data_IF_799229197837
#
_entry.id   IF_799229197837
#
_cell.length_a   1.000
_cell.length_b   1.000
_cell.length_c   1.000
_cell.angle_alpha   90.00
_cell.angle_beta   90.00
_cell.angle_gamma   90.00
#
_symmetry.space_group_name_H-M   'P 1'
#
loop_
_entity.id
_entity.type
_entity.pdbx_description
1 polymer ?
#
# COMPACT_ATOMS: atom_id res chain seq x y z
N UNK A 1 21.11 -2.55 -31.18
CA UNK A 1 20.57 -1.20 -31.01
C UNK A 1 20.57 -0.98 -29.43
N UNK A 2 21.17 -0.35 -28.88
CA UNK A 2 21.56 -0.32 -27.44
C UNK A 2 20.61 0.57 -26.98
N UNK A 3 19.27 -0.46 -26.16
CA UNK A 3 18.47 0.17 -25.17
C UNK A 3 19.26 1.32 -24.10
N UNK A 4 19.01 2.79 -24.17
CA UNK A 4 19.07 4.04 -23.86
C UNK A 4 18.51 3.66 -22.10
N UNK A 5 19.36 2.95 -21.19
CA UNK A 5 18.49 2.75 -19.81
C UNK A 5 18.10 4.32 -19.53
N UNK A 6 16.66 4.73 -19.38
CA UNK A 6 16.95 6.34 -19.22
C UNK A 6 17.25 6.17 -17.31
N UNK A 7 17.83 7.06 -17.02
CA UNK A 7 18.70 7.48 -16.23
C UNK A 7 17.18 7.55 -15.09
N UNK A 8 16.74 7.09 -14.03
CA UNK A 8 15.96 7.00 -13.05
C UNK A 8 16.62 7.46 -12.35
N UNK A 9 16.00 8.04 -11.14
CA UNK A 9 16.11 8.55 -10.00
C UNK A 9 16.09 7.14 -9.07
N UNK A 10 17.00 6.47 -8.60
CA UNK A 10 16.79 5.39 -7.23
C UNK A 10 16.48 6.09 -6.10
N UNK A 11 15.25 5.46 -5.19
CA UNK A 11 14.86 6.01 -3.74
C UNK A 11 15.22 4.83 -3.15
N UNK A 12 16.24 4.76 -2.61
CA UNK A 12 16.13 3.90 -0.95
C UNK A 12 14.73 3.79 -0.53
N UNK A 13 14.10 2.03 0.29
CA UNK A 13 13.87 2.05 1.02
C UNK A 13 13.70 3.05 2.39
N UNK A 14 15.02 3.37 2.91
CA UNK A 14 15.46 4.10 3.75
C UNK A 14 15.10 5.76 3.81
N UNK A 15 15.01 5.89 2.81
CA UNK A 15 15.16 7.96 2.46
C UNK A 15 13.96 8.33 3.42
N UNK A 16 13.90 9.37 4.05
CA UNK A 16 13.20 9.65 5.43
C UNK A 16 12.08 10.51 4.95
N UNK A 17 11.99 10.77 3.06
CA UNK A 17 11.01 11.35 2.95
C UNK A 17 9.32 10.40 2.59
N UNK A 18 10.29 8.97 2.28
CA UNK A 18 8.89 8.23 2.26
C UNK A 18 7.94 7.85 3.76
N UNK A 19 6.72 8.27 3.48
CA UNK A 19 5.89 8.37 4.48
C UNK A 19 5.35 6.73 4.66
N UNK A 20 5.91 5.90 5.67
CA UNK A 20 5.64 4.69 5.71
C UNK A 20 4.54 4.31 6.50
N UNK A 21 2.61 3.65 6.67
CA UNK A 21 1.94 3.48 7.45
C UNK A 21 1.54 2.40 7.58
N UNK A 22 0.84 2.02 8.52
CA UNK A 22 0.90 0.65 8.93
C UNK A 22 2.06 -0.20 9.90
N UNK A 23 2.67 -1.24 9.91
CA UNK A 23 3.23 -1.63 10.57
C UNK A 23 4.28 -2.75 9.40
N UNK A 24 5.38 -2.41 9.43
CA UNK A 24 6.65 -2.77 9.07
C UNK A 24 8.03 -3.49 9.60
N UNK A 25 8.45 -4.49 9.36
CA UNK A 25 9.57 -4.88 9.70
C UNK A 25 11.13 -4.43 9.34
N UNK A 26 12.21 -4.41 10.08
CA UNK A 26 13.24 -4.19 10.24
C UNK A 26 13.61 -4.44 8.63
N UNK A 27 12.99 -5.77 7.48
CA UNK A 27 13.91 -5.81 6.19
C UNK A 27 12.49 -5.57 5.50
N UNK A 28 12.74 -4.34 5.22
CA UNK A 28 11.43 -3.59 4.35
C UNK A 28 10.05 -4.44 4.27
N UNK A 29 9.68 -5.10 4.97
CA UNK A 29 8.56 -5.89 4.54
C UNK A 29 7.32 -5.20 5.33
N UNK A 30 6.37 -6.25 5.18
CA UNK A 30 5.03 -5.77 5.35
C UNK A 30 3.96 -6.63 5.33
N UNK A 31 3.15 -6.94 6.06
CA UNK A 31 2.07 -8.59 5.66
C UNK A 31 0.84 -7.77 6.26
N UNK A 32 0.57 -6.81 6.96
CA UNK A 32 -0.71 -6.09 7.05
C UNK A 32 -1.60 -5.61 6.29
N UNK A 33 -2.95 -5.93 6.11
CA UNK A 33 -3.66 -5.06 5.49
C UNK A 33 -3.67 -3.53 6.01
N UNK A 34 -3.91 -3.02 5.44
CA UNK A 34 -4.00 -0.93 4.99
C UNK A 34 -2.29 -0.26 5.49
N UNK A 35 -0.90 -1.24 5.34
CA UNK A 35 0.06 -1.17 5.73
C UNK A 35 0.50 -0.95 4.57
N UNK A 36 1.52 0.36 4.31
CA UNK A 36 1.92 1.30 3.03
C UNK A 36 2.52 2.10 3.08
N UNK A 37 2.65 2.97 2.11
CA UNK A 37 3.78 4.21 1.78
C UNK A 37 2.61 5.11 1.26
N UNK A 38 3.43 6.57 1.48
CA UNK A 38 2.84 7.87 0.62
C UNK A 38 3.99 8.32 0.34
N UNK A 39 4.18 9.10 -0.97
CA UNK A 39 5.06 9.86 -1.75
C UNK A 39 4.80 11.11 -2.14
N UNK A 40 5.42 12.39 -2.37
CA UNK A 40 4.61 13.57 -2.26
C UNK A 40 5.50 13.66 -3.34
N UNK A 41 5.69 13.71 -4.81
CA UNK A 41 6.41 14.13 -5.88
C UNK A 41 5.99 14.97 -6.90
N UNK A 42 7.23 15.75 -6.98
CA UNK A 42 7.35 16.81 -7.86
C UNK A 42 7.96 16.26 -9.34
N UNK A 43 7.30 16.57 -10.75
CA UNK A 43 7.62 16.06 -11.86
C UNK A 43 7.32 14.33 -12.22
N UNK A 44 6.62 14.10 -11.21
CA UNK A 44 5.94 12.28 -11.56
C UNK A 44 5.50 12.31 -13.04
N UNK A 45 6.22 11.26 -13.32
CA UNK A 45 5.53 10.94 -14.98
C UNK A 45 6.02 9.18 -14.58
N UNK A 46 6.87 8.47 -14.35
CA UNK A 46 6.91 7.19 -14.56
C UNK A 46 7.69 6.85 -12.90
N UNK A 47 7.00 5.64 -12.21
CA UNK A 47 7.50 5.36 -11.66
C UNK A 47 7.70 3.94 -11.29
N UNK A 48 8.72 2.85 -10.70
CA UNK A 48 8.78 1.90 -10.72
C UNK A 48 9.38 1.26 -9.16
N UNK A 49 8.29 0.40 -8.91
CA UNK A 49 8.75 -0.46 -7.25
C UNK A 49 9.64 -1.83 -7.30
N UNK A 50 10.69 -1.61 -7.19
CA UNK A 50 11.37 -2.42 -6.78
C UNK A 50 11.21 -3.96 -5.73
N UNK A 51 10.86 -4.92 -5.87
CA UNK A 51 10.53 -6.09 -5.00
C UNK A 51 11.67 -6.55 -4.51
N UNK A 52 11.73 -6.98 -2.83
CA UNK A 52 12.74 -8.44 -2.99
C UNK A 52 12.32 -9.86 -2.84
N UNK A 53 12.98 -10.37 -3.00
CA UNK A 53 12.60 -12.57 -3.04
C UNK A 53 11.69 -12.08 -2.01
N UNK A 54 11.78 -11.91 -0.68
CA UNK A 54 10.71 -12.06 0.43
C UNK A 54 8.74 -11.81 0.09
N UNK A 55 8.76 -11.43 -0.92
CA UNK A 55 7.64 -10.89 -1.38
C UNK A 55 6.42 -11.77 -1.96
N UNK A 56 5.17 -12.42 -1.20
CA UNK A 56 4.78 -12.97 -1.24
C UNK A 56 4.75 -13.61 -3.08
N UNK A 57 4.47 -14.83 -3.24
CA UNK A 57 4.53 -15.23 -4.92
C UNK A 57 3.23 -16.01 -4.90
N UNK A 58 2.34 -16.10 -6.08
CA UNK A 58 3.42 -15.21 -7.38
C UNK A 58 3.17 -13.62 -7.49
N UNK A 59 2.11 -12.91 -6.80
CA UNK A 59 1.68 -11.55 -6.56
C UNK A 59 1.15 -11.31 -5.69
N UNK A 60 1.48 -10.03 -4.97
CA UNK A 60 0.08 -9.38 -3.95
C UNK A 60 -0.63 -8.30 -4.64
N UNK A 61 -1.82 -8.45 -4.07
CA UNK A 61 -2.55 -6.75 -4.41
C UNK A 61 -2.46 -5.50 -3.60
N UNK A 62 -2.06 -4.94 -4.73
CA UNK A 62 -1.62 -3.63 -3.58
C UNK A 62 -2.83 -2.55 -4.64
N UNK A 63 -3.23 -1.53 -3.60
CA UNK A 63 -4.00 -0.52 -4.24
C UNK A 63 -3.21 0.77 -4.35
N UNK A 64 -3.42 1.69 -5.42
CA UNK A 64 -2.48 2.53 -5.58
C UNK A 64 -3.60 3.55 -6.08
N UNK A 65 -3.46 4.98 -5.52
CA UNK A 65 -4.28 6.52 -5.51
C UNK A 65 -3.20 7.48 -5.31
N UNK A 66 -3.54 8.11 -6.99
CA UNK A 66 -2.94 9.64 -7.22
C UNK A 66 -3.54 10.37 -6.85
N UNK A 67 -2.91 11.78 -5.90
CA UNK A 67 -3.94 12.56 -5.70
C UNK A 67 -5.20 12.66 -5.64
N UNK A 68 -5.23 11.53 -4.64
CA UNK A 68 -6.83 10.97 -3.75
C UNK A 68 -7.61 10.79 -4.42
N UNK A 69 -7.67 10.52 -5.61
CA UNK A 69 -8.39 9.39 -6.26
C UNK A 69 -8.67 8.08 -6.06
N UNK A 70 -9.83 7.62 -6.37
CA UNK A 70 -10.29 6.12 -5.93
C UNK A 70 -8.54 5.44 -6.19
N UNK A 71 -9.03 4.61 -5.56
CA UNK A 71 -8.00 2.80 -5.21
C UNK A 71 -8.18 1.83 -6.52
N UNK A 72 -6.75 1.75 -7.28
CA UNK A 72 -7.09 0.60 -8.20
C UNK A 72 -6.24 0.03 -7.67
N UNK A 73 -6.69 -1.07 -7.82
CA UNK A 73 -5.93 -2.44 -7.58
C UNK A 73 -4.79 -2.96 -8.68
N UNK A 74 -3.27 -3.39 -8.05
CA UNK A 74 -2.53 -3.79 -9.25
C UNK A 74 -1.67 -4.77 -8.25
N UNK A 75 -1.73 -6.18 -9.12
CA UNK A 75 -0.98 -7.05 -9.10
C UNK A 75 0.81 -6.93 -8.98
N UNK A 76 1.18 -6.64 -7.49
CA UNK A 76 2.86 -7.13 -8.08
C UNK A 76 3.54 -7.61 -7.61
N UNK A 77 4.49 -8.39 -8.24
CA UNK A 77 5.74 -9.18 -7.59
C UNK A 77 6.93 -8.93 -7.37
N UNK A 78 7.94 -9.89 -7.12
CA UNK A 78 9.32 -9.62 -7.33
C UNK A 78 9.51 -9.16 -8.12
N UNK A 79 10.66 -8.14 -8.05
CA UNK A 79 11.67 -7.74 -9.06
C UNK A 79 10.69 -5.95 -9.77
N UNK A 80 10.38 -5.95 -10.63
CA UNK A 80 10.57 -4.68 -11.10
C UNK A 80 9.00 -4.18 -11.21
N UNK A 81 8.36 -3.66 -10.83
CA UNK A 81 6.88 -3.42 -10.89
C UNK A 81 6.98 -1.98 -11.61
N UNK A 82 6.42 -1.88 -12.91
CA UNK A 82 5.92 0.00 -13.48
C UNK A 82 4.74 -0.01 -12.93
N UNK A 83 4.31 1.17 -12.68
CA UNK A 83 3.13 1.01 -11.91
C UNK A 83 2.63 1.85 -13.01
N UNK A 84 1.38 1.30 -13.38
CA UNK A 84 0.30 2.49 -14.32
C UNK A 84 -0.56 3.73 -14.00
N UNK A 85 0.39 4.89 -13.71
CA UNK A 85 0.25 5.87 -13.64
C UNK A 85 -1.20 6.59 -14.47
N UNK A 86 -1.26 6.33 -15.65
CA UNK A 86 -2.35 6.40 -16.67
C UNK A 86 -3.80 5.84 -15.69
N UNK A 87 -3.68 4.57 -15.53
CA UNK A 87 -4.98 4.29 -15.22
C UNK A 87 -5.62 3.95 -14.09
N UNK A 88 -4.68 4.94 -13.19
CA UNK A 88 -4.64 5.03 -11.75
C UNK A 88 -4.98 6.66 -11.74
N UNK A 89 -5.25 7.64 -12.71
CA UNK A 89 -5.52 8.79 -12.46
C UNK A 89 -6.69 9.84 -13.85
N UNK A 90 -7.64 9.69 -13.16
CA UNK A 90 -8.45 10.26 -14.33
C UNK A 90 -8.88 11.69 -14.77
N UNK A 91 -8.07 12.32 -14.15
CA UNK A 91 -7.64 14.08 -14.07
C UNK A 91 -6.01 14.49 -14.82
N UNK A 92 -6.21 15.69 -15.05
CA UNK A 92 -5.01 16.16 -15.97
C UNK A 92 -4.38 16.29 -14.16
N UNK A 93 -2.92 15.83 -14.05
CA UNK A 93 -1.94 15.60 -13.30
C UNK A 93 -1.53 17.12 -13.21
N UNK A 94 -1.69 17.45 -11.49
CA UNK A 94 -1.50 18.96 -11.00
C UNK A 94 0.45 19.31 -11.43
N UNK A 95 0.37 19.98 -12.06
CA UNK A 95 1.68 20.79 -12.49
C UNK A 95 3.10 20.88 -11.49
N UNK A 96 2.29 21.26 -9.76
CA UNK A 96 3.41 21.52 -9.15
C UNK A 96 3.59 19.68 -8.44
N UNK A 97 3.06 19.15 -8.15
CA UNK A 97 3.19 17.98 -7.50
C UNK A 97 2.40 17.17 -6.74
N UNK A 98 2.29 15.63 -7.19
CA UNK A 98 1.50 14.52 -6.93
C UNK A 98 1.87 13.54 -5.45
N UNK A 99 0.43 13.27 -5.25
CA UNK A 99 0.46 12.26 -3.72
C UNK A 99 0.18 11.15 -4.34
N UNK A 100 1.09 10.42 -4.18
CA UNK A 100 0.71 8.46 -4.30
C UNK A 100 0.76 8.04 -3.01
N UNK A 101 -0.54 7.22 -2.95
CA UNK A 101 -0.77 6.45 -2.33
C UNK A 101 -0.68 4.94 -2.10
N UNK A 102 0.07 3.95 -1.59
CA UNK A 102 0.37 2.58 -1.99
C UNK A 102 -0.12 1.89 -0.64
N UNK A 103 -1.05 1.02 -0.91
CA UNK A 103 -1.25 0.60 0.33
C UNK A 103 -1.92 -0.96 -0.27
N UNK A 104 -1.34 -1.95 1.01
CA UNK A 104 -1.70 -3.55 0.56
C UNK A 104 -3.10 -3.60 0.99
N UNK A 105 -3.61 -4.81 0.26
CA UNK A 105 -4.79 -4.69 0.69
C UNK A 105 -5.37 -6.09 1.15
N UNK A 106 -4.24 -6.96 1.14
CA UNK A 106 -4.51 -8.54 1.34
C UNK A 106 -4.69 -8.97 2.61
N UNK A 107 -5.47 -9.33 3.31
CA UNK A 107 -5.71 -9.87 4.68
C UNK A 107 -4.60 -11.06 5.40
N UNK A 108 -4.27 -12.11 3.88
CA UNK A 108 -3.63 -13.17 4.39
C UNK A 108 -2.17 -13.51 2.69
N UNK A 109 -1.44 -14.24 3.35
CA UNK A 109 -0.37 -14.18 1.89
C UNK A 109 -0.20 -12.91 1.06
N UNK A 110 0.43 -11.82 1.89
CA UNK A 110 0.19 -10.00 1.42
C UNK A 110 1.77 -9.48 1.66
N UNK A 111 2.58 -10.36 1.60
CA UNK A 111 3.89 -9.81 2.30
C UNK A 111 4.22 -9.12 1.18
N UNK A 112 4.42 -8.00 1.25
CA UNK A 112 5.33 -6.78 0.42
C UNK A 112 6.78 -6.27 0.53
N UNK A 113 7.96 -6.76 0.20
CA UNK A 113 9.05 -6.33 0.46
C UNK A 113 9.49 -5.74 -0.37
N UNK A 114 9.74 -3.86 -0.18
CA UNK A 114 10.13 -2.93 -0.94
C UNK A 114 11.66 -2.47 -0.64
N UNK A 115 12.51 -3.01 -1.82
CA UNK A 115 14.34 -2.27 -1.92
C UNK A 115 13.97 -1.20 -2.18
N UNK A 116 13.58 -1.03 -3.31
CA UNK A 116 13.36 0.96 -3.76
C UNK A 116 12.68 1.36 -4.70
N UNK A 117 12.25 2.94 -4.83
CA UNK A 117 11.48 3.11 -6.05
C UNK A 117 12.64 3.84 -6.86
N UNK A 118 12.12 3.60 -8.29
CA UNK A 118 13.11 4.05 -9.08
C UNK A 118 12.29 5.50 -9.96
N UNK A 119 12.05 6.68 -9.85
CA UNK A 119 11.07 7.72 -10.06
C UNK A 119 11.52 7.96 -11.84
N UNK A 120 10.86 8.45 -12.30
CA UNK A 120 12.03 9.14 -13.94
C UNK A 120 12.67 10.22 -13.68
N UNK A 121 13.53 10.44 -14.55
CA UNK A 121 14.67 11.41 -14.67
C UNK A 121 14.06 13.25 -14.64
N UNK A 122 14.77 13.75 -13.28
CA UNK A 122 14.22 15.12 -13.20
C UNK A 122 13.09 15.15 -11.94
N UNK A 123 12.50 14.03 -11.65
CA UNK A 123 11.45 13.71 -10.40
C UNK A 123 11.77 13.94 -9.36
N UNK A 124 11.34 14.47 -8.12
CA UNK A 124 11.98 14.92 -6.78
C UNK A 124 11.15 14.32 -5.76
N UNK A 125 11.69 13.95 -4.76
CA UNK A 125 10.44 13.38 -3.88
C UNK A 125 10.72 14.92 -2.79
N UNK A 126 9.57 14.78 -2.50
CA UNK A 126 9.16 16.26 -1.18
C UNK A 126 8.75 15.73 0.14
N UNK A 127 8.69 16.52 1.01
CA UNK A 127 8.14 15.56 2.81
C UNK A 127 6.39 15.82 2.22
N UNK A 128 6.27 15.00 2.80
CA UNK A 128 4.72 14.61 3.41
C UNK A 128 4.00 14.85 4.35
N UNK A 129 3.18 15.69 4.48
CA UNK A 129 2.68 16.03 5.63
C UNK A 129 1.14 14.91 5.74
N UNK A 130 1.11 14.39 6.51
CA UNK A 130 -0.02 13.50 7.27
C UNK A 130 -0.85 14.00 8.22
N UNK A 131 -2.40 13.82 7.57
CA UNK A 131 -2.99 14.16 8.29
C UNK A 131 -3.27 14.65 10.05
N UNK A 132 -3.88 15.41 10.71
CA UNK A 132 -3.78 15.48 11.87
C UNK A 132 -4.87 14.80 13.15
N UNK A 133 -5.55 13.99 11.94
CA UNK A 133 -7.03 13.13 12.56
C UNK A 133 -6.12 11.70 11.94
N UNK A 134 -5.78 10.73 12.77
CA UNK A 134 -5.48 9.67 12.64
C UNK A 134 -6.56 8.74 13.12
N UNK A 135 -6.65 7.38 13.06
CA UNK A 135 -7.72 6.13 13.36
C UNK A 135 -6.87 4.43 13.74
N UNK A 136 -6.84 4.15 14.50
CA UNK A 136 -5.88 2.49 14.41
C UNK A 136 -7.50 1.91 14.98
N UNK A 137 -7.67 1.13 13.89
CA UNK A 137 -8.55 -0.27 13.86
C UNK A 137 -8.09 -1.57 14.22
N UNK A 138 -8.52 -2.28 15.42
CA UNK A 138 -8.21 -3.84 15.84
C UNK A 138 -9.21 -4.44 15.26
N UNK A 139 -9.37 -5.68 15.07
CA UNK A 139 -10.88 -6.35 14.05
C UNK A 139 -10.22 -7.73 13.84
N UNK A 140 -11.28 -7.73 13.13
CA UNK A 140 -11.58 -9.46 12.46
C UNK A 140 -11.66 -9.22 10.51
N UNK A 141 -12.31 -9.95 10.76
CA UNK A 141 -12.66 -10.40 9.19
C UNK A 141 -13.45 -8.66 8.42
N UNK A 142 -14.60 -8.72 9.52
CA UNK A 142 -14.80 -7.36 9.03
C UNK A 142 -13.97 -6.43 8.76
N UNK A 143 -13.33 -5.84 9.68
CA UNK A 143 -12.16 -4.69 9.70
C UNK A 143 -11.27 -5.03 8.70
N UNK A 144 -11.05 -5.84 7.83
CA UNK A 144 -9.69 -7.11 7.51
C UNK A 144 -10.29 -6.58 5.87
N UNK A 145 -11.90 -6.45 5.38
CA UNK A 145 -12.37 -6.45 4.27
C UNK A 145 -12.19 -7.72 3.58
N UNK A 146 -12.57 -8.88 4.53
CA UNK A 146 -12.03 -10.50 4.20
C UNK A 146 -13.48 -10.53 3.20
N UNK A 147 -12.97 -10.73 1.57
CA UNK A 147 -13.92 -11.10 0.65
C UNK A 147 -14.67 -9.97 0.09
N UNK A 148 -14.27 -8.59 0.23
CA UNK A 148 -14.09 -7.02 -0.45
C UNK A 148 -13.46 -7.32 -1.59
N UNK A 149 -13.50 -6.68 -2.82
CA UNK A 149 -12.86 -7.05 -3.75
C UNK A 149 -11.42 -6.33 -4.08
N UNK A 150 -11.48 -5.20 -3.42
CA UNK A 150 -10.26 -4.43 -2.42
C UNK A 150 -9.88 -4.75 -1.23
N UNK A 151 -10.44 -5.44 -0.78
CA UNK A 151 -9.90 -6.00 0.57
C UNK A 151 -10.56 -4.66 1.26
N UNK A 152 -9.19 -4.54 2.54
CA UNK A 152 -9.19 -3.58 3.52
C UNK A 152 -9.50 -2.23 2.66
N UNK A 153 -8.94 -1.79 1.27
CA UNK A 153 -9.67 -0.55 1.20
C UNK A 153 -11.40 -0.32 0.57
N UNK A 154 -11.52 -1.54 0.37
CA UNK A 154 -13.29 -0.85 0.55
C UNK A 154 -13.58 -1.64 1.93
N UNK A 155 -13.30 -1.36 2.96
CA UNK A 155 -14.06 -1.90 4.43
C UNK A 155 -14.22 -0.76 5.22
N UNK A 156 -15.07 -0.71 5.80
CA UNK A 156 -15.72 0.39 6.53
C UNK A 156 -14.34 1.19 7.29
N UNK A 157 -13.42 0.64 8.02
CA UNK A 157 -12.40 1.45 8.35
C UNK A 157 -11.53 2.46 7.36
N UNK A 158 -11.26 1.90 5.86
CA UNK A 158 -10.63 2.84 5.45
C UNK A 158 -11.57 3.56 4.49
N UNK A 159 -12.98 3.37 4.77
CA UNK A 159 -13.95 4.24 4.17
C UNK A 159 -14.36 5.60 4.87
N UNK A 160 -14.38 5.02 6.15
CA UNK A 160 -14.72 6.09 7.43
C UNK A 160 -13.72 6.88 7.13
N UNK A 161 -11.81 6.72 6.97
CA UNK A 161 -11.35 7.19 7.17
C UNK A 161 -11.15 8.43 6.20
N UNK A 162 -11.51 7.66 4.73
CA UNK A 162 -11.23 8.58 3.43
C UNK A 162 -12.14 9.56 3.80
N UNK A 163 -13.74 9.93 4.49
CA UNK A 163 -14.59 10.46 4.73
C UNK A 163 -14.25 11.66 5.62
N UNK A 164 -13.17 11.32 6.73
CA UNK A 164 -12.94 12.31 7.65
C UNK A 164 -11.64 12.50 7.08
N UNK A 165 -10.90 12.36 5.83
CA UNK A 165 -9.21 12.86 5.93
C UNK A 165 -8.73 12.69 6.60
N UNK A 166 -8.79 11.33 7.27
CA UNK A 166 -7.69 10.67 8.29
C UNK A 166 -6.67 9.78 7.75
N UNK A 167 -5.69 9.81 8.46
CA UNK A 167 -4.63 8.79 8.88
C UNK A 167 -5.37 7.58 9.28
N UNK A 168 -5.32 6.17 8.68
CA UNK A 168 -5.67 4.92 8.95
C UNK A 168 -4.61 3.86 9.22
N UNK A 169 -4.89 2.90 10.53
CA UNK A 169 -4.05 1.92 10.42
C UNK A 169 -5.15 0.63 10.90
N UNK A 170 -4.91 -0.36 10.31
CA UNK A 170 -5.99 -1.93 10.54
C UNK A 170 -5.09 -2.70 11.02
N UNK A 171 -5.33 -2.92 12.04
CA UNK A 171 -4.73 -4.32 12.16
C UNK A 171 -5.78 -5.41 12.85
N UNK A 172 -6.19 -5.87 11.84
CA UNK A 172 -7.57 -6.63 11.63
C UNK A 172 -6.81 -8.04 11.59
N UNK A 173 -7.46 -9.20 11.99
CA UNK A 173 -7.12 -10.82 11.21
C UNK A 173 -8.67 -11.37 11.15
N UNK A 174 -8.90 -11.81 9.81
CA UNK A 174 -9.74 -12.59 10.03
C UNK A 174 -9.85 -14.13 10.89
N UNK A 175 -11.07 -14.18 11.92
CA UNK A 175 -10.91 -15.47 12.60
C UNK A 175 -10.57 -14.42 14.00
N UNK A 176 -9.78 -13.93 13.85
CA UNK A 176 -9.54 -13.40 15.30
C UNK A 176 -10.47 -12.88 16.04
N UNK A 177 -10.89 -13.23 17.45
CA UNK A 177 -11.26 -12.36 18.68
C UNK A 177 -10.81 -12.16 20.05
N UNK A 178 -11.16 -11.33 20.54
CA UNK A 178 -10.47 -10.87 22.12
C UNK A 178 -10.29 -12.50 23.15
N UNK A 179 -11.60 -13.13 22.91
CA UNK A 179 -11.89 -14.46 23.55
C UNK A 179 -12.60 -15.27 22.32
N UNK A 180 -11.52 -16.54 22.33
CA UNK A 180 -12.35 -17.72 21.80
C UNK A 180 -13.73 -17.85 21.60
N UNK A 181 -14.08 -17.83 20.02
CA UNK A 181 -15.52 -18.28 19.49
C UNK A 181 -15.37 -20.00 20.27
N UNK A 182 -15.24 -20.47 21.20
CA UNK A 182 -15.17 -21.44 21.67
C UNK A 182 -16.00 -23.19 20.67
N UNK A 183 -15.11 -23.72 20.36
CA UNK A 183 -15.55 -24.44 19.31
C UNK A 183 -16.92 -25.30 20.15
N UNK A 184 -17.50 -26.10 19.77
CA UNK A 184 -18.66 -27.08 20.28
C UNK A 184 -17.70 -28.46 20.93
N UNK A 185 -17.83 -28.86 22.10
CA UNK A 185 -17.30 -30.04 22.32
C UNK A 185 -17.61 -30.94 21.36
N UNK A 186 -16.12 -31.48 20.75
CA UNK A 186 -16.27 -32.71 20.25
C UNK A 186 -17.03 -33.54 20.94
N UNK A 187 -18.31 -34.30 20.46
CA UNK A 187 -19.00 -35.24 20.62
C UNK A 187 -18.20 -36.48 20.71
N UNK A 188 -18.03 -36.78 22.11
CA UNK A 188 -17.22 -38.54 22.25
C UNK A 188 -18.16 -39.01 21.63
N UNK A 189 -18.06 -39.81 20.80
CA UNK A 189 -18.30 -41.10 20.47
C UNK A 189 -17.85 -42.48 20.49
#
# INVERSE_FOLDING_TARGET
MADSAANGVEISNEDPLIFYHGRWDRAPGTWWASSGLKLNIDGLQSLTLRLGENTTSPSVPVGFSLDYEPFVTVNISTGSNSIPLKDISSTKRNEKSSVLRITSQGWQDNRMNLESIVLNSGAKLLPYTPSKLAFQVIGDSLSAGQYLEQGVLQAWPALTAEFFKSEVNVNAQPGAALTVLSALPASSS
#
